data_IF_194027427951
#
_entry.id   IF_194027427951
#
_cell.length_a   1.000
_cell.length_b   1.000
_cell.length_c   1.000
_cell.angle_alpha   90.00
_cell.angle_beta   90.00
_cell.angle_gamma   90.00
#
_symmetry.space_group_name_H-M   'P 1'
#
loop_
_entity.id
_entity.type
_entity.pdbx_description
1 polymer ?
#
# COMPACT_ATOMS: atom_id res chain seq x y z
N UNK A 1 5.66 -8.27 -0.80
CA UNK A 1 6.58 -7.83 -2.31
C UNK A 1 5.52 -6.01 -2.46
N UNK A 2 4.54 -6.31 -3.61
CA UNK A 2 4.35 -5.52 -3.99
C UNK A 2 4.06 -4.11 -2.59
N UNK A 3 3.10 -4.58 -1.73
CA UNK A 3 2.76 -3.38 -0.84
C UNK A 3 4.09 -2.88 -0.64
N UNK A 4 5.57 -3.02 -0.43
CA UNK A 4 6.46 -2.41 -0.02
C UNK A 4 6.91 -1.69 -1.39
N UNK A 5 6.75 -2.13 -2.31
CA UNK A 5 6.86 -1.36 -3.33
C UNK A 5 5.86 -0.32 -3.72
N UNK A 6 4.81 -0.41 -3.13
CA UNK A 6 3.68 0.91 -3.80
C UNK A 6 4.32 1.77 -2.15
N UNK A 7 4.94 1.34 -0.93
CA UNK A 7 5.35 2.03 0.27
C UNK A 7 6.79 2.77 -0.33
N UNK A 8 7.25 2.01 -0.38
CA UNK A 8 8.89 3.38 -1.28
C UNK A 8 8.48 3.79 -2.08
N UNK A 9 7.47 3.85 -3.00
CA UNK A 9 7.36 4.84 -3.98
C UNK A 9 6.39 5.95 -3.94
N UNK A 10 5.65 5.83 -2.25
CA UNK A 10 4.69 6.08 -2.20
C UNK A 10 4.55 7.50 -2.44
N UNK A 11 5.30 8.32 -2.00
CA UNK A 11 5.25 10.12 -2.18
C UNK A 11 5.40 10.20 -3.53
N UNK A 12 6.06 9.74 -4.70
CA UNK A 12 6.15 9.91 -5.78
C UNK A 12 5.02 9.54 -6.96
N UNK A 13 4.48 8.51 -6.58
CA UNK A 13 3.11 7.87 -6.62
C UNK A 13 2.15 9.18 -6.34
N UNK A 14 1.65 9.61 -5.11
CA UNK A 14 0.34 10.47 -4.80
C UNK A 14 1.04 11.81 -5.35
N UNK A 15 2.46 12.10 -5.09
CA UNK A 15 2.29 13.77 -6.14
C UNK A 15 2.46 13.73 -7.58
N UNK A 16 2.80 13.00 -8.38
CA UNK A 16 2.83 12.54 -9.75
C UNK A 16 1.79 12.74 -10.32
N UNK A 17 0.97 11.40 -9.95
CA UNK A 17 -0.33 10.65 -10.57
C UNK A 17 -1.62 11.65 -10.55
N UNK A 18 -2.49 11.49 -11.64
CA UNK A 18 -3.53 11.90 -11.85
C UNK A 18 -4.59 10.97 -11.37
N UNK A 19 -5.25 10.51 -10.21
CA UNK A 19 -6.41 8.98 -9.86
C UNK A 19 -7.31 9.22 -11.00
N UNK A 20 -7.69 10.16 -11.52
CA UNK A 20 -9.20 10.07 -12.70
C UNK A 20 -8.50 9.67 -13.88
N UNK A 21 -7.19 9.52 -14.04
CA UNK A 21 -6.58 9.16 -15.28
C UNK A 21 -6.22 7.47 -15.43
N UNK A 22 -6.37 6.94 -14.35
CA UNK A 22 -6.31 5.72 -13.24
C UNK A 22 -7.30 4.99 -13.11
N UNK A 23 -8.16 5.36 -12.81
CA UNK A 23 -9.62 5.07 -12.07
C UNK A 23 -10.06 4.10 -12.85
N UNK A 24 -10.62 5.13 -13.89
CA UNK A 24 -11.58 4.30 -15.32
C UNK A 24 -10.98 3.02 -15.73
N UNK A 25 -9.85 2.82 -16.03
CA UNK A 25 -8.87 1.63 -16.89
C UNK A 25 -8.47 0.79 -15.63
N UNK A 26 -9.15 0.77 -14.10
CA UNK A 26 -9.11 -0.34 -13.57
C UNK A 26 -10.27 -1.51 -13.20
N UNK A 27 -10.11 -2.65 -12.96
CA UNK A 27 -11.72 -3.05 -12.87
C UNK A 27 -12.21 -3.01 -11.29
N UNK A 28 -12.40 -1.77 -11.23
CA UNK A 28 -13.03 -1.39 -10.23
C UNK A 28 -14.60 -1.56 -10.30
N UNK A 29 -15.65 -1.29 -9.15
CA UNK A 29 -16.43 -1.26 -8.61
C UNK A 29 -17.35 0.18 -8.64
N UNK A 30 -18.18 0.52 -9.22
CA UNK A 30 -18.61 1.49 -8.96
C UNK A 30 -18.78 2.35 -7.73
N UNK A 31 -18.90 1.58 -6.47
CA UNK A 31 -18.69 1.96 -5.15
C UNK A 31 -17.42 2.12 -5.15
N UNK A 32 -15.79 1.67 -5.42
CA UNK A 32 -14.87 1.75 -5.27
C UNK A 32 -14.25 3.20 -5.94
N UNK A 33 -14.78 3.32 -7.22
CA UNK A 33 -14.31 4.81 -7.83
C UNK A 33 -15.06 5.72 -7.27
N UNK A 34 -15.90 6.04 -6.70
CA UNK A 34 -16.96 6.64 -5.88
C UNK A 34 -15.82 7.01 -4.76
N UNK A 35 -15.40 6.10 -3.99
CA UNK A 35 -14.58 6.08 -2.61
C UNK A 35 -13.63 6.99 -2.88
N UNK A 36 -12.85 6.60 -4.39
CA UNK A 36 -11.65 7.92 -4.58
C UNK A 36 -12.00 9.18 -4.95
N UNK A 37 -13.16 9.34 -5.58
CA UNK A 37 -13.17 10.66 -6.04
C UNK A 37 -14.23 11.25 -5.24
N UNK A 38 -14.66 10.96 -4.28
CA UNK A 38 -15.69 11.18 -2.89
C UNK A 38 -14.38 12.14 -2.15
N UNK A 39 -12.98 12.05 -2.26
CA UNK A 39 -12.30 12.86 -2.00
C UNK A 39 -11.78 13.69 -2.19
N UNK A 40 -11.84 15.19 -1.59
CA UNK A 40 -11.56 16.27 -2.33
C UNK A 40 -10.01 16.60 -2.47
N UNK A 41 -9.53 16.78 -3.47
CA UNK A 41 -7.88 17.22 -3.72
C UNK A 41 -7.50 15.74 -3.94
N UNK A 42 -6.39 16.33 -5.41
CA UNK A 42 -5.44 15.16 -6.14
C UNK A 42 -4.94 14.42 -5.11
N UNK A 43 -4.29 14.95 -4.15
CA UNK A 43 -2.92 13.99 -3.50
C UNK A 43 -4.55 13.09 -2.74
N UNK A 44 -5.66 13.68 -2.03
CA UNK A 44 -6.40 12.57 -1.33
C UNK A 44 -6.63 11.28 -2.03
N UNK A 45 -7.61 11.93 -3.08
CA UNK A 45 -7.52 10.75 -4.34
C UNK A 45 -6.57 9.84 -4.58
N UNK A 46 -5.63 10.21 -4.89
CA UNK A 46 -4.21 9.28 -5.12
C UNK A 46 -3.66 8.77 -3.78
N UNK A 47 -4.47 8.97 -2.84
CA UNK A 47 -3.92 8.13 -1.46
C UNK A 47 -5.05 6.98 -1.56
N UNK A 48 -6.26 7.76 -1.74
CA UNK A 48 -7.66 6.42 -1.81
C UNK A 48 -7.48 5.23 -2.75
N UNK A 49 -6.66 6.05 -3.89
CA UNK A 49 -6.61 5.30 -5.05
C UNK A 49 -5.74 3.68 -4.35
N UNK A 50 -4.27 4.63 -4.24
CA UNK A 50 -3.26 3.75 -3.39
C UNK A 50 -4.07 2.93 -2.21
N UNK A 51 -4.73 3.13 -1.46
CA UNK A 51 -4.92 2.38 -0.10
C UNK A 51 -6.09 1.35 -0.81
N UNK A 52 -6.64 1.72 -1.83
CA UNK A 52 -7.46 0.29 -2.44
C UNK A 52 -6.69 -0.35 -3.21
N UNK A 53 -5.75 -0.37 -3.99
CA UNK A 53 -4.40 -1.13 -4.62
C UNK A 53 -4.30 -1.74 -3.88
N UNK A 54 -3.62 -1.37 -2.44
CA UNK A 54 -3.59 -1.91 -1.56
C UNK A 54 -4.17 -3.64 -0.89
N UNK A 55 -5.20 -2.55 -0.34
CA UNK A 55 -6.22 -3.98 0.08
C UNK A 55 -6.79 -4.99 -1.18
N UNK A 56 -6.90 -4.65 -2.47
CA UNK A 56 -7.37 -5.93 -3.02
C UNK A 56 -6.45 -6.47 -3.90
N UNK A 57 -4.96 -6.05 -3.29
CA UNK A 57 -3.99 -7.37 -3.25
C UNK A 57 -3.23 -7.33 -4.79
N UNK A 58 -2.03 -8.46 -5.32
CA UNK A 58 -0.91 -8.58 -6.30
C UNK A 58 -1.92 -7.88 -7.33
N UNK A 59 -3.32 -8.68 -8.03
CA UNK A 59 -3.69 -8.63 -9.09
C UNK A 59 -4.25 -7.05 -9.60
N UNK A 60 -4.78 -6.67 -9.03
CA UNK A 60 -5.23 -4.96 -8.78
C UNK A 60 -3.62 -4.19 -8.66
N UNK A 61 -2.67 -4.87 -8.11
CA UNK A 61 -1.21 -3.93 -8.23
C UNK A 61 -0.94 -4.43 -9.38
N UNK A 62 -0.85 -5.41 -10.24
CA UNK A 62 -0.27 -5.67 -11.64
C UNK A 62 -1.29 -4.91 -12.61
N UNK A 63 -2.01 -4.59 -12.37
CA UNK A 63 -3.29 -3.70 -13.48
C UNK A 63 -3.04 -2.31 -12.84
N UNK A 64 -2.70 -1.67 -12.17
CA UNK A 64 -2.23 -0.50 -11.52
C UNK A 64 -0.50 -0.04 -12.25
N UNK A 65 -0.15 -1.06 -12.02
CA UNK A 65 1.46 -0.52 -12.70
C UNK A 65 1.35 -0.99 -14.45
N UNK A 66 0.54 -1.64 -15.01
CA UNK A 66 0.24 -1.94 -16.28
C UNK A 66 -0.37 -0.37 -17.05
N UNK A 67 -1.18 0.12 -16.07
CA UNK A 67 -1.85 1.22 -16.23
C UNK A 67 -0.85 2.23 -16.43
N UNK A 68 -0.01 2.80 -15.02
CA UNK A 68 1.16 3.61 -14.87
C UNK A 68 2.06 3.57 -16.06
N UNK A 69 2.32 2.38 -16.94
CA UNK A 69 3.23 2.40 -17.39
C UNK A 69 2.75 2.66 -18.84
N UNK A 70 1.46 2.81 -19.26
CA UNK A 70 1.08 3.62 -20.76
C UNK A 70 0.76 4.96 -20.25
N UNK A 71 0.96 5.70 -18.99
CA UNK A 71 0.77 7.14 -18.79
C UNK A 71 1.73 7.74 -18.15
N UNK A 72 2.42 7.04 -16.86
CA UNK A 72 3.65 7.41 -16.58
C UNK A 72 4.63 6.55 -16.55
N UNK A 73 5.01 6.25 -17.83
CA UNK A 73 6.31 4.89 -17.76
C UNK A 73 7.87 5.27 -16.92
N UNK A 74 7.93 6.14 -16.82
CA UNK A 74 9.53 6.45 -15.84
C UNK A 74 8.77 6.30 -14.55
N UNK A 75 7.70 6.09 -14.01
CA UNK A 75 7.13 6.12 -12.73
C UNK A 75 6.62 4.68 -12.45
N UNK A 76 6.30 3.73 -13.36
CA UNK A 76 6.07 2.03 -13.67
C UNK A 76 7.02 1.82 -13.20
N UNK A 77 8.50 2.20 -14.34
CA UNK A 77 9.75 1.71 -14.25
C UNK A 77 10.45 1.78 -12.87
N UNK A 78 10.12 3.26 -12.48
CA UNK A 78 11.31 3.61 -10.93
C UNK A 78 10.43 1.68 -9.88
N UNK A 79 9.21 2.08 -10.01
CA UNK A 79 8.64 1.22 -9.12
C UNK A 79 9.00 -0.23 -9.38
N UNK A 80 8.89 -0.72 -10.50
CA UNK A 80 9.15 -1.74 -10.94
C UNK A 80 10.80 -2.18 -10.78
N UNK A 81 12.00 -1.11 -10.35
CA UNK A 81 13.29 -1.60 -10.62
C UNK A 81 13.40 -1.38 -8.91
N UNK A 82 12.35 -1.16 -8.18
CA UNK A 82 12.92 -0.80 -6.76
C UNK A 82 13.07 -1.99 -5.79
N UNK A 83 14.45 -1.96 -5.58
CA UNK A 83 14.37 -3.35 -4.62
C UNK A 83 14.58 -3.38 -3.55
N UNK A 84 13.29 -4.26 -2.94
CA UNK A 84 12.64 -4.70 -1.70
C UNK A 84 13.61 -5.07 -0.58
N UNK A 85 15.01 -5.33 -0.34
CA UNK A 85 15.65 -5.41 0.31
C UNK A 85 16.41 -3.95 1.09
N UNK A 86 15.81 -5.07 2.80
CA UNK A 86 16.20 -4.10 3.64
C UNK A 86 15.17 -2.51 3.74
N UNK A 87 14.26 -2.61 4.19
CA UNK A 87 13.10 -1.88 4.95
C UNK A 87 12.53 -2.51 6.25
N UNK A 88 13.51 -2.53 7.61
CA UNK A 88 13.15 -3.09 8.78
C UNK A 88 12.84 -2.00 9.91
N UNK A 89 12.08 -1.87 10.37
CA UNK A 89 11.92 -1.34 11.55
C UNK A 89 11.37 0.50 11.27
N UNK A 90 12.24 1.26 10.69
CA UNK A 90 12.18 2.77 10.39
C UNK A 90 10.86 3.76 10.40
N UNK A 91 10.68 2.72 9.17
CA UNK A 91 9.13 3.40 8.40
C UNK A 91 8.04 3.05 9.26
N UNK A 92 8.19 1.81 10.32
CA UNK A 92 6.89 2.10 10.74
C UNK A 92 6.36 3.34 11.92
N UNK A 93 7.45 3.71 12.70
CA UNK A 93 7.27 4.75 13.34
C UNK A 93 6.56 5.98 12.97
N UNK A 94 6.96 6.17 11.26
CA UNK A 94 6.88 7.40 11.00
C UNK A 94 5.69 7.32 10.70
N UNK A 95 5.23 6.16 9.49
CA UNK A 95 3.84 6.03 9.63
C UNK A 95 2.36 5.44 10.62
N UNK A 96 3.06 5.23 11.67
CA UNK A 96 2.02 5.56 13.00
C UNK A 96 2.00 6.89 13.42
N UNK A 97 3.41 7.68 13.05
CA UNK A 97 2.80 9.49 13.35
C UNK A 97 1.64 10.11 12.34
N UNK A 98 2.20 9.30 11.01
CA UNK A 98 1.13 10.19 10.33
C UNK A 98 -0.51 10.00 10.44
N UNK A 99 -0.10 8.91 10.89
CA UNK A 99 -1.63 7.92 10.69
C UNK A 99 -2.04 8.42 12.28
N UNK A 100 -1.72 8.68 13.19
CA UNK A 100 -2.41 9.04 14.90
C UNK A 100 -2.82 10.45 14.47
N UNK A 101 -2.16 11.11 13.65
CA UNK A 101 -2.34 12.77 14.06
C UNK A 101 -3.86 13.22 13.00
N UNK A 102 -4.55 12.49 12.60
CA UNK A 102 -5.61 12.49 11.72
C UNK A 102 -7.06 12.04 11.96
N UNK A 103 -7.10 11.13 12.38
CA UNK A 103 -8.09 10.26 12.87
C UNK A 103 -8.86 10.64 14.06
N UNK A 104 -9.83 11.03 14.30
CA UNK A 104 -10.79 10.88 15.52
C UNK A 104 -11.17 9.42 16.38
N UNK A 105 -10.99 9.85 17.51
CA UNK A 105 -10.91 8.49 18.50
C UNK A 105 -11.59 7.72 18.36
N UNK A 106 -12.91 7.70 17.91
CA UNK A 106 -13.72 6.30 17.34
C UNK A 106 -13.45 5.53 16.14
N UNK A 107 -12.56 6.15 15.46
CA UNK A 107 -12.33 4.96 13.96
C UNK A 107 -10.92 4.30 14.56
N UNK A 108 -10.24 5.45 15.30
CA UNK A 108 -8.93 4.13 15.93
C UNK A 108 -8.76 3.31 16.64
N UNK A 109 -10.00 3.26 17.07
CA UNK A 109 -10.33 1.82 18.43
C UNK A 109 -10.74 0.40 16.92
N UNK A 110 -11.71 0.39 15.95
CA UNK A 110 -11.87 -0.13 15.14
C UNK A 110 -10.43 -0.89 14.11
N UNK A 111 -9.21 -0.27 14.13
CA UNK A 111 -8.17 -0.39 13.50
C UNK A 111 -7.02 -0.45 14.35
N UNK A 112 -7.17 -0.17 15.36
CA UNK A 112 -6.03 -0.74 16.54
C UNK A 112 -6.61 -2.23 17.22
N UNK A 113 -7.61 -2.92 16.68
CA UNK A 113 -7.50 -3.88 17.04
C UNK A 113 -7.03 -4.88 15.80
N UNK A 114 -7.15 -4.53 14.07
CA UNK A 114 -6.79 -5.18 12.86
C UNK A 114 -5.76 -5.46 12.86
N UNK A 115 -4.46 -3.71 13.75
CA UNK A 115 -3.27 -3.95 13.57
C UNK A 115 -2.67 -5.25 14.65
N UNK A 116 -3.20 -4.82 15.68
CA UNK A 116 -2.57 -5.42 17.20
C UNK A 116 -2.83 -7.00 16.95
N UNK A 117 -4.01 -7.53 15.59
CA UNK A 117 -3.89 -9.04 15.28
C UNK A 117 -2.64 -9.49 13.74
N UNK A 118 -2.66 -8.55 13.32
CA UNK A 118 -2.08 -8.55 12.24
C UNK A 118 0.16 -8.79 12.57
N UNK A 119 -0.07 -8.08 14.27
CA UNK A 119 1.50 -7.90 15.01
C UNK A 119 1.54 -9.28 15.63
N UNK A 120 -0.08 -9.64 15.78
CA UNK A 120 0.31 -11.15 16.45
C UNK A 120 0.15 -12.64 15.59
N UNK A 121 -0.15 -12.33 14.39
CA UNK A 121 0.02 -13.23 13.45
C UNK A 121 1.07 -13.72 12.58
N UNK A 122 1.83 -11.95 12.66
CA UNK A 122 3.79 -12.78 12.22
C UNK A 122 4.54 -12.92 12.97
N UNK A 123 4.29 -13.32 14.35
CA UNK A 123 5.13 -13.54 15.25
C UNK A 123 5.13 -15.57 15.53
N UNK A 124 3.62 -16.11 14.59
CA UNK A 124 3.44 -17.63 14.93
C UNK A 124 4.04 -17.70 13.60
N UNK A 125 4.62 -17.80 12.21
CA UNK A 125 5.04 -17.59 11.10
C UNK A 125 6.51 -17.92 10.76
N UNK A 126 6.87 -17.22 11.99
CA UNK A 126 8.51 -16.89 11.63
C UNK A 126 9.54 -17.84 12.84
N UNK A 127 8.54 -18.94 13.55
CA UNK A 127 8.92 -20.47 14.06
C UNK A 127 8.84 -21.46 13.98
N UNK A 128 8.59 -21.51 12.52
CA UNK A 128 8.56 -23.18 12.05
C UNK A 128 9.50 -23.74 10.75
N UNK A 129 10.09 -22.20 10.23
CA UNK A 129 11.14 -22.79 9.38
C UNK A 129 12.78 -22.58 9.45
N UNK A 130 13.12 -22.80 10.52
CA UNK A 130 14.43 -22.55 11.17
C UNK A 130 14.99 -23.48 11.88
N UNK A 131 14.34 -24.97 11.71
CA UNK A 131 15.31 -25.73 12.72
C UNK A 131 14.77 -27.64 11.79
N UNK A 132 15.96 -27.69 10.41
CA UNK A 132 16.59 -29.04 10.15
C UNK A 132 17.44 -28.45 9.14
N UNK A 133 18.90 -28.96 9.65
CA UNK A 133 20.02 -28.48 9.49
C UNK A 133 20.97 -27.43 9.92
N UNK A 134 21.82 -28.07 11.24
CA UNK A 134 22.85 -28.89 11.61
C UNK A 134 23.00 -28.89 12.98
N UNK A 135 23.62 -30.43 12.91
CA UNK A 135 24.63 -31.25 14.21
C UNK A 135 24.28 -32.81 14.21
N UNK A 136 25.06 -33.48 13.50
CA UNK A 136 26.55 -33.86 13.13
C UNK A 136 26.54 -34.72 11.58
#
# INVERSE_FOLDING_TARGET
LFQMKLKANFKDIVTTIYSNEIVDKLSLSDSERQSVFSCLGRIKQNKALLELVWNRGPVVYKEFIRVLSKIYPELADKIDKTKVSEYQEEVAEELEKMYNEKIPENIRRFHDNQLKNWISEDKTLVKTNASSKILE
#
